data_IF_350950228324
#
_entry.id   IF_350950228324
#
_cell.length_a   1.000
_cell.length_b   1.000
_cell.length_c   1.000
_cell.angle_alpha   90.00
_cell.angle_beta   90.00
_cell.angle_gamma   90.00
#
_symmetry.space_group_name_H-M   'P 1'
#
loop_
_entity.id
_entity.type
_entity.pdbx_description
1 polymer ?
#
# COMPACT_ATOMS: atom_id res chain seq x y z
N UNK A 1 27.36 -4.57 -13.41
CA UNK A 1 26.61 -3.52 -13.74
C UNK A 1 25.24 -3.90 -15.01
N UNK A 2 24.18 -4.46 -14.64
CA UNK A 2 23.21 -5.25 -15.49
C UNK A 2 21.90 -3.34 -14.99
N UNK A 3 21.75 -2.72 -15.49
CA UNK A 3 20.45 -1.70 -15.62
C UNK A 3 19.36 -2.17 -16.69
N UNK A 4 18.44 -2.75 -16.14
CA UNK A 4 17.40 -3.56 -16.56
C UNK A 4 16.10 -2.53 -16.70
N UNK A 5 16.24 -1.47 -17.93
CA UNK A 5 15.16 -0.64 -17.78
C UNK A 5 13.65 -1.21 -18.56
N UNK A 6 12.55 -0.85 -17.73
CA UNK A 6 11.14 -1.04 -18.24
C UNK A 6 11.03 -0.10 -18.17
N UNK A 7 9.32 -0.05 -19.27
CA UNK A 7 8.83 1.36 -19.82
C UNK A 7 6.92 1.21 -19.14
N UNK A 8 6.61 2.16 -18.98
CA UNK A 8 4.96 1.46 -18.27
C UNK A 8 4.97 3.24 -18.31
N UNK A 9 4.83 3.83 -19.70
CA UNK A 9 4.14 5.05 -20.37
C UNK A 9 5.44 6.09 -20.58
N UNK A 10 4.92 6.87 -20.83
CA UNK A 10 6.71 7.90 -21.73
C UNK A 10 7.50 8.38 -20.76
N UNK A 11 7.80 8.25 -19.43
CA UNK A 11 8.61 8.58 -18.76
C UNK A 11 9.29 7.52 -18.31
N UNK A 12 11.00 7.89 -18.55
CA UNK A 12 12.45 6.50 -18.10
C UNK A 12 11.79 6.76 -16.76
N UNK A 13 11.47 5.69 -16.27
CA UNK A 13 12.30 5.56 -14.19
C UNK A 13 13.34 5.09 -14.59
N UNK A 14 14.01 5.26 -13.57
CA UNK A 14 15.44 4.72 -13.16
C UNK A 14 14.90 3.72 -12.25
N UNK A 15 15.36 2.62 -13.03
CA UNK A 15 14.80 1.76 -12.27
C UNK A 15 16.15 0.45 -11.38
N UNK A 16 17.17 1.35 -11.03
CA UNK A 16 18.12 0.63 -10.26
C UNK A 16 17.47 0.10 -8.99
N UNK A 17 17.89 -1.02 -8.95
CA UNK A 17 17.94 -2.22 -7.61
C UNK A 17 17.84 -1.34 -6.68
N UNK A 18 18.49 -0.50 -6.17
CA UNK A 18 18.19 1.01 -4.63
C UNK A 18 16.63 1.41 -4.80
N UNK A 19 16.52 2.15 -5.95
CA UNK A 19 15.06 2.69 -6.09
C UNK A 19 13.66 1.60 -6.15
N UNK A 20 14.13 0.47 -6.77
CA UNK A 20 12.54 -0.81 -6.34
C UNK A 20 12.93 -1.25 -4.81
N UNK A 21 14.43 -1.43 -3.89
CA UNK A 21 14.52 -1.59 -2.94
C UNK A 21 13.74 -0.62 -2.04
N UNK A 22 13.47 0.66 -2.17
CA UNK A 22 13.13 1.99 -1.64
C UNK A 22 11.14 1.64 -1.35
N UNK A 23 10.85 1.17 -2.88
CA UNK A 23 9.36 0.78 -3.07
C UNK A 23 8.99 -0.77 -2.48
N UNK A 24 9.79 -1.13 -1.87
CA UNK A 24 9.29 -3.06 -0.78
C UNK A 24 8.69 -2.46 0.56
N UNK A 25 7.36 -3.43 0.44
CA UNK A 25 6.82 -3.38 1.81
C UNK A 25 7.52 -4.79 2.12
N UNK A 26 8.31 -4.54 3.50
CA UNK A 26 8.15 -5.72 3.92
C UNK A 26 6.96 -6.36 4.84
N UNK A 27 5.71 -7.67 4.67
CA UNK A 27 5.12 -7.99 5.15
C UNK A 27 4.76 -7.93 6.65
N UNK A 28 6.55 -7.91 7.52
CA UNK A 28 6.57 -7.98 8.90
C UNK A 28 6.55 -7.20 9.48
N UNK A 29 6.54 -5.64 8.49
CA UNK A 29 6.13 -4.35 9.31
C UNK A 29 4.76 -3.84 8.99
N UNK A 30 3.80 -4.79 8.64
CA UNK A 30 2.36 -4.40 8.33
C UNK A 30 1.79 -5.02 10.07
N UNK A 31 1.24 -3.53 10.52
CA UNK A 31 0.19 -3.50 11.32
C UNK A 31 -1.20 -4.48 11.23
N UNK A 32 -1.71 -3.45 10.53
CA UNK A 32 -2.87 -3.73 10.12
C UNK A 32 -3.98 -3.26 9.06
N UNK A 33 -4.48 -3.57 8.06
CA UNK A 33 -5.22 -2.58 6.93
C UNK A 33 -6.01 -1.84 8.03
N UNK A 34 -6.49 -0.48 7.63
CA UNK A 34 -7.46 0.31 8.02
C UNK A 34 -8.10 0.66 6.57
N UNK A 35 -9.62 0.24 6.84
CA UNK A 35 -10.58 0.40 5.94
C UNK A 35 -11.06 1.87 5.95
N UNK A 36 -11.14 2.96 4.60
CA UNK A 36 -11.92 3.73 4.65
C UNK A 36 -10.66 4.92 4.13
N UNK A 37 -11.24 6.33 4.58
CA UNK A 37 -10.44 7.94 4.77
C UNK A 37 -9.89 8.14 5.58
N UNK A 38 -9.86 7.27 6.98
CA UNK A 38 -9.39 7.84 8.48
C UNK A 38 -7.87 7.91 8.93
N UNK A 39 -6.85 8.02 7.69
CA UNK A 39 -6.17 8.98 8.41
C UNK A 39 -5.77 10.07 7.51
N UNK A 40 -5.04 10.84 8.47
CA UNK A 40 -4.44 12.40 8.71
C UNK A 40 -4.50 12.78 6.95
N UNK A 41 -3.61 11.98 6.26
CA UNK A 41 -3.56 12.09 4.72
C UNK A 41 -4.67 12.24 3.62
N UNK A 42 -5.77 10.63 4.02
CA UNK A 42 -7.25 11.05 3.43
C UNK A 42 -7.91 12.24 3.77
N UNK A 43 -7.85 13.09 5.63
CA UNK A 43 -8.55 14.19 6.04
C UNK A 43 -8.45 15.25 5.37
N UNK A 44 -7.02 15.63 4.67
CA UNK A 44 -6.60 16.68 3.87
C UNK A 44 -7.89 17.14 2.97
N UNK A 45 -8.11 18.38 2.92
CA UNK A 45 -9.34 18.81 2.09
C UNK A 45 -9.77 18.28 0.76
N UNK A 46 -8.58 18.87 0.12
CA UNK A 46 -8.38 18.67 -1.51
C UNK A 46 -8.28 16.84 -1.89
N UNK A 47 -7.98 16.17 -0.60
CA UNK A 47 -8.10 14.56 -1.16
C UNK A 47 -9.07 14.07 -0.71
N UNK A 48 -9.65 14.67 0.14
CA UNK A 48 -11.41 14.02 0.55
C UNK A 48 -12.09 14.46 -0.07
N UNK A 49 -12.35 16.07 -0.85
CA UNK A 49 -13.33 15.72 -1.88
C UNK A 49 -13.15 15.11 -2.97
N UNK A 50 -11.51 15.15 -3.52
CA UNK A 50 -11.36 14.38 -4.53
C UNK A 50 -11.52 12.62 -4.85
N UNK A 51 -11.78 12.33 -3.70
CA UNK A 51 -11.92 10.96 -3.37
C UNK A 51 -13.20 10.43 -2.45
N UNK A 52 -14.15 11.47 -2.97
CA UNK A 52 -15.10 11.58 -1.83
C UNK A 52 -16.43 10.07 -2.41
N UNK A 53 -16.52 10.14 -3.76
CA UNK A 53 -17.52 9.47 -4.27
C UNK A 53 -16.45 8.24 -4.44
N UNK A 54 -15.58 7.76 -3.79
CA UNK A 54 -14.65 6.45 -4.20
C UNK A 54 -14.55 6.13 -2.84
N UNK A 55 -15.26 6.69 -1.55
CA UNK A 55 -14.77 6.68 0.03
C UNK A 55 -14.51 5.02 0.21
N UNK A 56 -15.40 4.60 -0.41
CA UNK A 56 -15.39 2.23 -0.51
C UNK A 56 -14.47 1.61 -1.33
N UNK A 57 -13.68 2.49 -1.72
CA UNK A 57 -12.55 1.96 -2.26
C UNK A 57 -11.75 2.22 -1.53
N UNK A 58 -11.03 3.17 -0.49
CA UNK A 58 -10.01 3.77 0.07
C UNK A 58 -9.72 2.76 1.50
N UNK A 59 -8.36 2.53 1.73
CA UNK A 59 -8.09 2.00 2.57
C UNK A 59 -6.59 1.96 2.96
N UNK A 60 -5.80 2.03 4.16
CA UNK A 60 -4.54 2.19 4.53
C UNK A 60 -3.82 0.67 4.89
N UNK A 61 -2.71 0.79 4.44
CA UNK A 61 -1.67 -0.33 5.19
C UNK A 61 -1.36 0.81 6.63
N UNK A 62 -1.02 -0.12 7.51
CA UNK A 62 -0.66 0.49 9.04
C UNK A 62 0.49 -0.43 9.11
N UNK A 63 1.93 0.29 9.86
CA UNK A 63 3.34 0.18 10.10
C UNK A 63 3.38 -0.26 11.53
N UNK A 64 3.82 -1.28 12.06
CA UNK A 64 4.31 -1.21 13.22
C UNK A 64 4.59 0.16 14.56
N UNK A 65 5.85 0.78 13.55
CA UNK A 65 5.95 1.89 14.12
C UNK A 65 5.42 3.25 14.33
N UNK A 66 3.49 2.53 13.33
CA UNK A 66 2.97 3.67 13.45
C UNK A 66 3.12 5.26 12.99
N UNK A 67 3.90 5.42 13.01
CA UNK A 67 4.71 6.80 12.27
C UNK A 67 4.37 6.41 10.61
N UNK A 68 4.68 5.42 10.17
CA UNK A 68 4.12 5.11 8.78
C UNK A 68 2.81 4.33 8.15
N UNK A 69 2.34 5.13 7.44
CA UNK A 69 1.00 4.44 6.62
C UNK A 69 1.47 5.03 5.43
N UNK A 70 -0.01 3.84 4.62
CA UNK A 70 0.42 3.99 3.20
C UNK A 70 -0.96 3.67 2.47
N UNK A 71 -1.30 5.22 2.23
CA UNK A 71 -2.70 5.51 1.82
C UNK A 71 -3.39 4.85 0.19
N UNK A 72 -4.27 4.03 0.17
CA UNK A 72 -4.38 3.82 -1.34
C UNK A 72 -5.76 3.59 -1.75
N UNK A 73 -5.97 3.98 -2.91
CA UNK A 73 -7.30 3.61 -3.38
C UNK A 73 -7.21 2.94 -4.44
N UNK A 74 -8.08 1.76 -4.41
CA UNK A 74 -8.46 0.80 -5.28
C UNK A 74 -8.81 1.29 -6.82
N UNK A 75 -8.50 0.71 -7.59
CA UNK A 75 -9.27 0.87 -9.11
C UNK A 75 -10.69 0.26 -9.09
N UNK A 76 -11.05 -0.61 -8.23
CA UNK A 76 -12.49 -1.28 -8.16
C UNK A 76 -12.76 -2.20 -6.80
N UNK A 77 -13.77 -2.62 -6.79
CA UNK A 77 -14.29 -3.31 -5.67
C UNK A 77 -13.47 -4.60 -5.61
N UNK A 78 -12.80 -5.60 -6.43
CA UNK A 78 -12.26 -6.48 -6.45
C UNK A 78 -10.79 -6.05 -6.06
N UNK A 79 -10.30 -5.31 -6.56
CA UNK A 79 -8.94 -4.91 -5.97
C UNK A 79 -8.91 -4.62 -4.20
N UNK A 80 -9.68 -3.83 -4.25
CA UNK A 80 -10.21 -3.91 -2.86
C UNK A 80 -10.64 -4.80 -2.27
N UNK A 81 -11.35 -5.67 -2.44
CA UNK A 81 -11.15 -6.61 -1.72
C UNK A 81 -9.74 -8.12 -1.33
N UNK A 82 -9.81 -7.99 -2.43
CA UNK A 82 -7.88 -8.66 -2.22
C UNK A 82 -7.10 -7.96 -1.57
N UNK A 83 -6.78 -7.08 -1.55
CA UNK A 83 -6.26 -5.97 -0.58
C UNK A 83 -6.66 -6.05 1.27
N UNK A 84 -7.74 -5.75 1.17
CA UNK A 84 -8.42 -5.60 2.13
C UNK A 84 -8.82 -6.60 3.18
N UNK A 85 -9.13 -8.01 2.06
CA UNK A 85 -9.30 -9.25 2.68
C UNK A 85 -7.94 -10.15 2.60
N UNK A 86 -7.59 -10.15 1.61
CA UNK A 86 -6.27 -11.08 1.58
C UNK A 86 -4.81 -10.80 1.82
N UNK A 87 -4.94 -9.09 2.33
CA UNK A 87 -3.14 -9.02 2.78
C UNK A 87 -2.98 -9.42 4.25
N UNK A 88 -3.88 -9.05 5.19
CA UNK A 88 -4.05 -9.38 6.33
C UNK A 88 -4.01 -10.39 6.70
N UNK A 89 -4.92 -12.17 5.74
CA UNK A 89 -4.26 -12.87 5.65
C UNK A 89 -2.80 -13.45 5.67
N UNK A 90 -2.36 -13.11 4.49
CA UNK A 90 -0.45 -13.34 3.93
C UNK A 90 0.10 -12.67 5.40
N UNK A 91 -0.23 -11.11 6.26
CA UNK A 91 1.06 -10.80 7.26
C UNK A 91 0.54 -11.92 8.37
N UNK A 92 -0.61 -11.97 8.57
CA UNK A 92 -0.90 -13.33 9.80
C UNK A 92 0.26 -15.13 9.08
N UNK A 93 0.12 -15.08 8.18
CA UNK A 93 0.44 -16.78 7.75
C UNK A 93 2.27 -16.33 7.95
N UNK A 94 2.69 -15.15 7.69
CA UNK A 94 3.94 -14.50 7.66
C UNK A 94 4.60 -14.37 9.22
N UNK A 95 3.85 -13.72 10.10
CA UNK A 95 3.95 -13.65 11.07
C UNK A 95 4.25 -15.02 11.71
N UNK A 96 3.46 -15.95 11.62
CA UNK A 96 3.14 -17.44 12.28
C UNK A 96 5.07 -17.73 11.90
N UNK A 97 4.97 -18.13 10.56
CA UNK A 97 6.36 -18.42 10.48
C UNK A 97 7.36 -17.75 10.64
N UNK A 98 7.54 -16.46 11.70
CA UNK A 98 9.08 -16.33 12.26
C UNK A 98 8.89 -16.53 13.48
N UNK A 99 7.72 -17.14 14.06
CA UNK A 99 7.53 -17.87 15.48
C UNK A 99 8.28 -18.72 15.55
N UNK A 100 8.26 -19.83 14.57
CA UNK A 100 8.71 -21.32 14.62
C UNK A 100 9.39 -21.35 13.32
#
# INVERSE_FOLDING_TARGET
DHQVLGYLGSEKMDLSAAALQRQQIRLEEIDRVQIGMQTESFQRPRVRERFNDSQHLCFSVIYHSGARKLDLVAHNQSDFDLWTRELPRLVRRRQHQLRY
#
